data_IF_166807378007
#
_entry.id   IF_166807378007
#
_cell.length_a   1.000
_cell.length_b   1.000
_cell.length_c   1.000
_cell.angle_alpha   90.00
_cell.angle_beta   90.00
_cell.angle_gamma   90.00
#
_symmetry.space_group_name_H-M   'P 1'
#
loop_
_entity.id
_entity.type
_entity.pdbx_description
1 polymer ?
#
# COMPACT_ATOMS: atom_id res chain seq x y z
N UNK A 1 -8.69 27.03 -8.16
CA UNK A 1 -9.26 25.85 -8.51
C UNK A 1 -8.35 24.70 -8.02
N UNK A 2 -6.94 24.41 -8.35
CA UNK A 2 -5.89 23.89 -7.58
C UNK A 2 -6.16 23.59 -5.86
N UNK A 3 -6.49 24.75 -5.46
CA UNK A 3 -6.49 25.10 -3.52
C UNK A 3 -7.80 24.13 -3.27
N UNK A 4 -8.92 24.09 -4.44
CA UNK A 4 -9.97 23.38 -3.90
C UNK A 4 -9.77 21.78 -3.91
N UNK A 5 -8.76 21.53 -5.07
CA UNK A 5 -8.54 19.73 -5.35
C UNK A 5 -7.57 19.69 -4.34
N UNK A 6 -6.44 20.86 -3.70
CA UNK A 6 -4.98 19.94 -2.76
C UNK A 6 -5.71 19.73 -1.48
N UNK A 7 -7.13 20.30 -1.05
CA UNK A 7 -7.52 20.23 0.38
C UNK A 7 -8.24 18.46 0.91
N UNK A 8 -8.24 18.11 1.44
CA UNK A 8 -8.44 17.35 2.01
C UNK A 8 -10.20 16.88 1.87
N UNK A 9 -10.38 16.05 1.05
CA UNK A 9 -11.67 15.62 0.70
C UNK A 9 -12.53 14.42 1.70
N UNK A 10 -13.80 14.58 1.73
CA UNK A 10 -14.22 13.54 2.93
C UNK A 10 -14.05 11.96 1.68
N UNK A 11 -13.96 11.35 2.95
CA UNK A 11 -13.36 9.70 2.43
C UNK A 11 -14.67 8.71 1.47
N UNK A 12 -15.90 9.27 1.75
CA UNK A 12 -16.64 9.29 0.17
C UNK A 12 -16.83 9.62 -1.15
N UNK A 13 -16.02 10.40 -1.39
CA UNK A 13 -15.55 10.80 -2.63
C UNK A 13 -14.51 10.24 -3.09
N UNK A 14 -13.01 9.63 -2.35
CA UNK A 14 -12.46 8.63 -3.08
C UNK A 14 -13.04 7.44 -3.37
N UNK A 15 -14.00 6.71 -1.55
CA UNK A 15 -14.92 5.24 -2.56
C UNK A 15 -15.30 5.66 -3.95
N UNK A 16 -16.41 6.76 -4.15
CA UNK A 16 -16.95 7.03 -5.57
C UNK A 16 -15.95 7.01 -6.48
N UNK A 17 -14.70 7.75 -6.46
CA UNK A 17 -13.80 7.63 -7.77
C UNK A 17 -13.51 6.15 -7.73
N UNK A 18 -13.17 5.36 -6.70
CA UNK A 18 -12.32 3.86 -6.84
C UNK A 18 -13.33 3.18 -7.12
N UNK A 19 -14.54 3.47 -7.02
CA UNK A 19 -15.77 2.37 -7.70
C UNK A 19 -15.75 2.50 -9.49
N UNK A 20 -15.70 4.02 -9.70
CA UNK A 20 -15.70 4.46 -10.60
C UNK A 20 -14.50 3.95 -11.73
N UNK A 21 -13.58 4.12 -11.58
CA UNK A 21 -12.11 3.28 -12.04
C UNK A 21 -12.56 2.00 -11.82
N UNK A 22 -13.35 1.09 -10.81
CA UNK A 22 -13.11 -0.38 -11.05
C UNK A 22 -13.97 -0.62 -11.91
N UNK A 23 -15.23 -0.02 -11.98
CA UNK A 23 -16.28 -0.29 -12.82
C UNK A 23 -15.90 -0.09 -14.81
N UNK A 24 -15.06 1.28 -14.76
CA UNK A 24 -14.48 1.63 -16.08
C UNK A 24 -13.33 -0.06 -16.60
N UNK A 25 -12.36 -0.26 -15.84
CA UNK A 25 -11.56 -0.99 -15.68
C UNK A 25 -12.32 -2.14 -16.09
N UNK A 26 -13.26 -3.04 -15.61
CA UNK A 26 -13.80 -3.80 -15.86
C UNK A 26 -15.07 -3.83 -17.05
N UNK A 27 -15.42 -2.89 -17.50
CA UNK A 27 -16.09 -2.55 -18.93
C UNK A 27 -15.05 -2.92 -19.67
N UNK A 28 -13.92 -2.41 -19.98
CA UNK A 28 -12.85 -2.70 -21.10
C UNK A 28 -12.23 -3.98 -20.96
N UNK A 29 -12.50 -5.06 -20.19
CA UNK A 29 -12.43 -6.29 -19.74
C UNK A 29 -10.60 -6.59 -19.02
N UNK A 30 -11.03 -5.54 -18.34
CA UNK A 30 -9.25 -5.20 -17.42
C UNK A 30 -9.42 -6.26 -16.11
N UNK A 31 -8.82 -6.21 -15.08
CA UNK A 31 -9.01 -6.40 -14.12
C UNK A 31 -8.37 -5.72 -12.65
N UNK A 32 -9.48 -5.39 -11.48
CA UNK A 32 -8.47 -4.49 -10.27
C UNK A 32 -7.79 -5.54 -9.18
N UNK A 33 -6.33 -4.96 -10.11
CA UNK A 33 -5.08 -5.94 -8.40
C UNK A 33 -4.23 -5.46 -8.64
N UNK A 34 -3.84 -5.14 -7.57
CA UNK A 34 -2.06 -4.89 -7.51
C UNK A 34 -1.11 -5.42 -7.58
N UNK A 35 -1.42 -7.44 -7.24
CA UNK A 35 -0.46 -8.14 -7.00
C UNK A 35 -0.40 -9.16 -7.89
N UNK A 36 -1.19 -9.03 -8.85
CA UNK A 36 -0.66 -9.57 -9.91
C UNK A 36 -0.06 -8.67 -11.24
N UNK A 37 0.29 -7.62 -11.01
CA UNK A 37 1.35 -6.47 -11.66
C UNK A 37 2.83 -7.23 -11.35
N UNK A 38 3.30 -7.76 -9.87
CA UNK A 38 4.25 -8.14 -9.77
C UNK A 38 4.37 -9.68 -10.15
N UNK A 39 3.58 -10.37 -10.24
CA UNK A 39 3.65 -11.97 -11.28
C UNK A 39 4.15 -11.95 -12.77
N UNK A 40 4.10 -10.64 -12.97
CA UNK A 40 3.66 -10.19 -14.41
C UNK A 40 5.07 -9.30 -14.50
N UNK A 41 5.62 -8.82 -14.05
CA UNK A 41 6.66 -8.23 -13.74
C UNK A 41 8.17 -9.67 -13.50
N UNK A 42 7.46 -10.20 -13.03
CA UNK A 42 8.53 -11.17 -12.34
C UNK A 42 8.77 -12.20 -14.11
N UNK A 43 7.44 -12.65 -14.48
CA UNK A 43 7.03 -13.21 -16.17
C UNK A 43 8.20 -12.04 -17.56
N UNK A 44 7.59 -11.50 -17.37
CA UNK A 44 8.31 -10.25 -18.31
C UNK A 44 10.16 -10.48 -18.06
N UNK A 45 10.74 -10.54 -16.79
CA UNK A 45 11.96 -10.59 -16.37
C UNK A 45 12.52 -11.74 -16.67
N UNK A 46 11.62 -12.79 -17.24
CA UNK A 46 12.04 -14.09 -17.45
C UNK A 46 11.84 -15.50 -16.82
N UNK A 47 11.42 -14.67 -15.25
CA UNK A 47 11.41 -16.09 -14.16
C UNK A 47 10.30 -17.38 -14.98
N UNK A 48 9.09 -16.85 -16.12
CA UNK A 48 8.38 -17.92 -16.80
C UNK A 48 9.14 -18.52 -17.21
N UNK A 49 10.37 -18.59 -17.53
CA UNK A 49 11.02 -20.10 -18.04
C UNK A 49 11.96 -20.99 -17.13
N UNK A 50 11.80 -20.21 -16.22
CA UNK A 50 12.32 -21.42 -14.86
C UNK A 50 11.09 -21.60 -13.68
N UNK A 51 10.25 -20.96 -13.78
CA UNK A 51 9.23 -21.32 -12.53
C UNK A 51 7.55 -21.91 -13.96
N UNK A 52 7.15 -22.51 -13.28
CA UNK A 52 5.70 -22.28 -13.96
C UNK A 52 4.59 -21.58 -13.60
N UNK A 53 4.42 -21.26 -12.03
CA UNK A 53 4.34 -20.16 -11.61
C UNK A 53 4.27 -18.59 -12.33
N UNK A 54 5.39 -18.47 -12.84
CA UNK A 54 5.49 -17.30 -13.82
C UNK A 54 5.49 -17.24 -15.39
N UNK A 55 4.68 -18.97 -15.55
CA UNK A 55 4.57 -19.26 -17.24
C UNK A 55 3.16 -18.27 -17.39
N UNK A 56 3.22 -17.19 -17.47
CA UNK A 56 1.86 -16.81 -17.65
C UNK A 56 2.28 -16.22 -18.81
N UNK A 57 1.05 -15.45 -19.81
CA UNK A 57 1.04 -14.71 -21.01
C UNK A 57 0.79 -13.36 -20.61
N UNK A 58 1.89 -12.96 -20.04
CA UNK A 58 1.94 -11.45 -19.98
C UNK A 58 1.22 -10.27 -20.90
N UNK A 59 0.65 -10.60 -22.33
CA UNK A 59 0.36 -9.72 -22.88
C UNK A 59 -1.05 -9.99 -22.90
N UNK A 60 -1.86 -10.73 -21.81
CA UNK A 60 -3.44 -10.52 -21.61
C UNK A 60 -3.39 -9.84 -20.54
N UNK A 61 -2.38 -9.69 -19.94
CA UNK A 61 -2.44 -8.49 -18.52
C UNK A 61 -1.71 -7.13 -18.54
N UNK A 62 -1.74 -6.77 -19.72
CA UNK A 62 -1.40 -5.92 -20.10
C UNK A 62 -1.95 -4.56 -19.61
N UNK A 63 -3.51 -4.92 -18.97
CA UNK A 63 -4.38 -3.62 -18.20
C UNK A 63 -4.19 -3.65 -17.06
N UNK A 64 -3.33 -4.63 -16.44
CA UNK A 64 -2.72 -4.30 -15.16
C UNK A 64 -1.46 -3.34 -14.72
N UNK A 65 -1.13 -4.01 -15.96
CA UNK A 65 0.66 -2.89 -16.04
C UNK A 65 -0.05 -1.61 -16.38
N UNK A 66 -1.29 -1.13 -17.54
CA UNK A 66 -1.79 0.73 -17.64
C UNK A 66 -1.84 0.96 -16.43
N UNK A 67 -3.00 0.11 -15.55
CA UNK A 67 -3.17 0.77 -13.92
C UNK A 67 -2.31 1.07 -13.23
N UNK A 68 -1.62 -0.16 -13.12
CA UNK A 68 0.03 0.49 -11.95
C UNK A 68 0.77 1.37 -12.65
N UNK A 69 0.54 1.28 -14.01
CA UNK A 69 1.48 2.41 -14.42
C UNK A 69 0.50 4.09 -14.61
N UNK A 70 -0.27 3.99 -14.57
CA UNK A 70 -0.91 5.09 -14.26
C UNK A 70 -1.22 5.61 -12.87
N UNK A 71 -1.84 4.65 -11.97
CA UNK A 71 -1.47 4.53 -10.50
C UNK A 71 -0.58 5.32 -9.98
N UNK A 72 1.13 4.95 -10.19
CA UNK A 72 2.20 5.50 -10.17
C UNK A 72 2.41 7.23 -10.78
N UNK A 73 1.86 7.47 -12.00
CA UNK A 73 1.68 8.77 -12.36
C UNK A 73 0.83 9.38 -12.42
N UNK A 74 -0.15 9.02 -11.59
CA UNK A 74 -1.06 9.57 -10.88
C UNK A 74 -0.77 10.28 -9.38
N UNK A 75 -0.04 9.45 -8.41
CA UNK A 75 0.51 9.64 -7.56
C UNK A 75 1.36 10.45 -7.40
N UNK A 76 1.94 10.29 -8.62
CA UNK A 76 3.29 11.36 -9.11
C UNK A 76 2.59 13.08 -9.00
N UNK A 77 1.74 12.87 -9.71
CA UNK A 77 1.20 14.24 -10.02
C UNK A 77 0.16 14.78 -8.86
N UNK A 78 -0.33 13.97 -8.23
CA UNK A 78 -0.97 14.55 -6.95
C UNK A 78 0.03 14.64 -6.04
N UNK A 79 1.20 14.24 -5.92
CA UNK A 79 2.01 15.25 -4.62
C UNK A 79 2.63 15.81 -5.41
N UNK A 80 3.54 16.08 -6.61
CA UNK A 80 3.65 17.65 -6.91
C UNK A 80 2.86 18.51 -7.22
N UNK A 81 1.64 18.42 -7.52
CA UNK A 81 0.79 19.55 -7.80
C UNK A 81 -0.91 19.67 -6.88
N UNK A 82 -0.71 19.13 -6.59
CA UNK A 82 -2.16 18.99 -5.40
C UNK A 82 -1.98 18.71 -3.95
N UNK A 83 -0.80 18.51 -3.52
CA UNK A 83 -0.36 18.21 -2.45
C UNK A 83 -1.24 19.15 -1.25
N UNK A 84 -1.63 18.50 -0.19
CA UNK A 84 -2.52 19.10 0.90
C UNK A 84 -1.51 20.32 1.28
N UNK A 85 -1.94 21.45 1.39
CA UNK A 85 -1.13 22.53 2.26
C UNK A 85 -0.54 22.14 3.65
N UNK A 86 -1.29 21.13 4.41
CA UNK A 86 -1.45 20.74 5.85
C UNK A 86 -1.19 18.93 5.78
N UNK A 87 0.07 18.68 6.85
CA UNK A 87 0.05 17.09 7.25
C UNK A 87 -0.74 16.36 7.32
N UNK A 88 -0.78 15.44 7.31
CA UNK A 88 -1.86 14.32 7.54
C UNK A 88 -2.23 14.38 9.09
N UNK A 89 -3.46 14.99 9.08
CA UNK A 89 -4.48 15.18 10.67
C UNK A 89 -4.26 13.44 10.90
N UNK A 90 -3.68 13.15 12.23
CA UNK A 90 -4.12 12.08 13.14
C UNK A 90 -4.99 12.40 14.24
N UNK A 91 -5.56 11.52 15.32
CA UNK A 91 -5.88 12.20 16.29
C UNK A 91 -5.03 11.92 17.08
N UNK A 92 -5.48 13.37 18.34
CA UNK A 92 -4.19 13.11 19.66
C UNK A 92 -4.11 12.23 20.06
N UNK A 93 -4.59 11.13 20.70
CA UNK A 93 -4.32 9.85 21.25
C UNK A 93 -3.28 9.19 20.32
N UNK A 94 -3.77 8.89 19.32
CA UNK A 94 -2.37 8.16 17.94
C UNK A 94 -1.50 9.12 18.13
N UNK A 95 -1.70 9.94 17.77
CA UNK A 95 -0.42 11.76 17.99
C UNK A 95 0.81 10.97 19.26
N UNK A 96 0.30 10.96 20.34
CA UNK A 96 0.40 11.04 21.87
C UNK A 96 1.07 9.69 22.24
N UNK A 97 0.43 8.18 21.17
CA UNK A 97 1.07 6.76 21.38
C UNK A 97 2.22 6.79 20.12
N UNK A 98 2.06 7.28 18.69
CA UNK A 98 3.44 7.15 18.31
C UNK A 98 4.70 7.89 18.73
N UNK A 99 4.70 8.65 19.25
CA UNK A 99 5.79 9.97 20.06
C UNK A 99 5.90 8.68 21.13
N UNK A 100 5.30 7.62 22.08
CA UNK A 100 5.73 6.86 22.72
C UNK A 100 6.91 5.84 22.64
N UNK A 101 6.90 5.43 21.44
CA UNK A 101 7.35 4.33 20.23
C UNK A 101 8.42 5.37 19.17
N UNK A 102 9.15 6.64 19.53
CA UNK A 102 9.86 6.90 18.69
C UNK A 102 9.52 7.36 17.21
N UNK A 103 8.76 7.90 17.04
CA UNK A 103 7.78 8.05 15.91
C UNK A 103 7.07 9.18 15.91
N UNK A 104 8.05 10.61 15.20
CA UNK A 104 7.46 11.75 15.39
C UNK A 104 6.37 12.09 14.47
N UNK A 105 5.20 12.69 14.63
CA UNK A 105 4.47 13.50 13.31
C UNK A 105 4.37 14.66 13.17
N UNK A 106 4.54 15.11 11.80
CA UNK A 106 4.74 16.24 11.21
C UNK A 106 3.71 17.27 11.54
N UNK A 107 4.45 18.66 12.27
CA UNK A 107 2.79 19.28 12.63
C UNK A 107 3.04 20.66 11.47
N UNK A 108 4.13 20.70 10.58
CA UNK A 108 4.55 21.38 9.30
C UNK A 108 5.02 20.80 8.20
N UNK A 109 4.41 21.40 6.72
CA UNK A 109 4.72 20.78 5.82
C UNK A 109 6.42 20.45 5.57
N UNK A 110 7.17 21.34 6.26
CA UNK A 110 8.52 21.23 6.24
C UNK A 110 8.94 19.65 7.29
N UNK A 111 8.31 19.23 8.24
CA UNK A 111 8.82 18.22 8.76
C UNK A 111 8.37 16.98 8.39
N UNK A 112 7.49 16.98 7.10
CA UNK A 112 7.15 16.22 6.49
C UNK A 112 5.62 16.00 6.03
N UNK A 113 5.47 15.07 5.40
CA UNK A 113 3.76 14.89 4.59
C UNK A 113 2.45 14.23 5.68
N UNK A 114 3.42 13.50 6.59
CA UNK A 114 2.44 12.53 7.84
C UNK A 114 1.99 11.08 6.75
N UNK A 115 2.47 10.66 5.91
CA UNK A 115 2.02 9.38 5.31
C UNK A 115 2.61 8.39 5.40
N UNK A 116 4.24 8.76 5.71
CA UNK A 116 4.65 7.36 6.27
C UNK A 116 5.69 8.04 7.20
N UNK A 117 6.53 7.35 8.29
CA UNK A 117 7.55 7.90 9.16
C UNK A 117 8.76 8.57 8.18
N UNK A 118 9.43 9.61 8.56
CA UNK A 118 10.57 9.36 7.89
C UNK A 118 11.97 8.85 8.76
N UNK A 119 11.57 8.39 9.45
CA UNK A 119 13.01 7.77 10.27
C UNK A 119 12.94 5.90 9.95
N UNK A 120 12.04 5.83 9.42
CA UNK A 120 12.30 4.20 9.05
C UNK A 120 12.02 4.64 7.04
N UNK A 121 11.14 5.56 6.75
CA UNK A 121 11.28 5.89 4.94
C UNK A 121 12.17 6.60 4.22
N UNK A 122 12.78 7.25 5.34
CA UNK A 122 13.70 8.12 5.08
C UNK A 122 14.72 7.94 4.25
N UNK A 123 15.04 8.74 2.92
CA UNK A 123 16.28 8.29 2.13
C UNK A 123 17.71 8.01 2.54
N UNK A 124 17.91 8.67 3.61
CA UNK A 124 19.16 9.13 4.50
C UNK A 124 19.41 7.40 5.39
N UNK A 125 18.42 7.09 5.62
CA UNK A 125 18.61 5.56 6.30
C UNK A 125 17.97 4.07 5.79
N UNK A 126 17.39 4.43 4.02
CA UNK A 126 17.14 3.11 3.40
C UNK A 126 18.45 2.40 3.24
N UNK A 127 19.37 2.68 3.45
CA UNK A 127 20.40 1.89 3.35
C UNK A 127 21.38 1.07 4.85
N UNK A 128 20.49 1.54 5.97
CA UNK A 128 21.13 1.23 7.19
C UNK A 128 20.71 -0.25 7.31
N UNK A 129 21.68 -0.85 7.85
CA UNK A 129 21.45 -2.72 7.63
C UNK A 129 19.89 -3.40 8.19
N UNK A 130 20.15 -2.17 9.48
CA UNK A 130 18.35 -2.96 10.14
C UNK A 130 17.17 -2.62 9.54
N UNK A 131 17.31 -1.46 8.87
CA UNK A 131 15.89 -1.30 7.54
C UNK A 131 15.73 -1.72 7.20
N UNK A 132 16.91 -2.39 5.86
CA UNK A 132 17.08 -2.78 4.78
C UNK A 132 16.47 -4.74 5.36
N UNK A 133 16.93 -4.72 6.32
CA UNK A 133 15.95 -6.66 6.66
C UNK A 133 15.07 -5.91 6.97
N UNK A 134 14.50 -5.31 7.86
CA UNK A 134 12.82 -4.85 7.81
C UNK A 134 12.14 -4.83 6.68
N UNK A 135 12.77 -4.25 5.75
CA UNK A 135 11.74 -3.75 4.50
C UNK A 135 11.96 -5.10 3.55
N UNK A 136 13.20 -5.89 3.67
CA UNK A 136 13.08 -7.18 2.76
C UNK A 136 12.08 -7.97 4.00
N UNK A 137 12.30 -8.13 4.74
CA UNK A 137 11.91 -9.18 5.50
C UNK A 137 10.30 -8.77 5.65
N UNK A 138 9.70 -7.59 5.42
CA UNK A 138 8.12 -7.58 5.17
C UNK A 138 7.62 -7.69 3.94
N UNK A 139 8.68 -7.23 2.78
CA UNK A 139 8.26 -7.17 1.53
C UNK A 139 8.50 -8.65 1.44
N UNK A 140 9.12 -9.78 1.45
CA UNK A 140 8.96 -10.70 1.33
C UNK A 140 7.79 -12.03 2.04
N UNK A 141 7.32 -11.06 3.45
CA UNK A 141 6.42 -11.71 4.16
C UNK A 141 4.61 -11.03 3.67
N UNK A 142 4.98 -10.02 2.69
CA UNK A 142 3.82 -9.82 2.42
C UNK A 142 3.44 -10.19 0.79
N UNK A 143 4.33 -10.51 0.24
CA UNK A 143 4.57 -11.11 -1.14
C UNK A 143 4.07 -12.64 -1.05
N UNK A 144 4.69 -13.39 0.11
CA UNK A 144 4.64 -14.82 0.28
C UNK A 144 3.06 -14.95 0.99
N UNK A 145 2.84 -13.83 1.81
CA UNK A 145 1.09 -14.02 2.15
C UNK A 145 0.11 -13.96 1.08
N UNK A 146 0.04 -12.89 0.32
CA UNK A 146 -0.45 -12.65 -1.12
C UNK A 146 -0.48 -13.61 -1.76
N UNK A 147 0.65 -14.34 -1.98
CA UNK A 147 0.71 -15.64 -2.97
C UNK A 147 -0.29 -16.86 -2.08
N UNK A 148 -0.39 -16.91 -0.69
CA UNK A 148 -0.70 -17.87 0.11
C UNK A 148 -2.52 -17.48 0.03
N UNK A 149 -2.77 -16.58 0.13
CA UNK A 149 -4.17 -15.87 0.32
C UNK A 149 -4.94 -16.30 -1.49
N UNK A 150 -3.90 -16.55 -2.34
CA UNK A 150 -4.59 -15.84 -3.89
C UNK A 150 -4.67 -14.47 -4.17
N UNK A 151 -4.37 -13.46 -3.89
CA UNK A 151 -4.69 -12.44 -4.00
C UNK A 151 -4.18 -11.28 -3.02
N UNK A 152 -4.48 -10.10 -3.41
CA UNK A 152 -3.56 -8.83 -2.13
C UNK A 152 -5.24 -8.24 -1.50
N UNK A 153 -4.92 -7.10 -0.98
CA UNK A 153 -6.19 -6.29 -0.11
C UNK A 153 -7.30 -5.98 -1.67
N UNK A 154 -6.52 -5.33 -2.36
CA UNK A 154 -7.16 -4.96 -3.39
C UNK A 154 -8.31 -5.97 -4.30
N UNK A 155 -7.43 -6.98 -4.19
CA UNK A 155 -8.68 -8.51 -5.15
C UNK A 155 -9.56 -8.67 -3.87
N UNK A 156 -9.82 -9.21 -2.64
CA UNK A 156 -9.70 -9.62 -1.74
C UNK A 156 -11.50 -8.66 -0.94
N UNK A 157 -10.65 -7.53 -1.02
CA UNK A 157 -11.38 -6.50 -0.32
C UNK A 157 -12.13 -5.38 -1.18
N UNK A 158 -12.04 -5.15 -2.41
CA UNK A 158 -11.98 -4.42 -3.24
C UNK A 158 -13.26 -5.16 -4.18
N UNK A 159 -12.58 -5.64 -4.96
CA UNK A 159 -13.11 -6.60 -5.91
C UNK A 159 -14.08 -8.13 -5.51
N UNK A 160 -13.42 -8.65 -4.72
CA UNK A 160 -14.02 -10.24 -4.06
C UNK A 160 -15.26 -9.70 -3.32
N UNK A 161 -15.13 -8.97 -2.01
CA UNK A 161 -16.28 -8.51 -1.39
C UNK A 161 -16.93 -8.18 -2.26
N UNK A 162 -16.77 -7.08 -3.02
CA UNK A 162 -17.98 -6.58 -4.34
C UNK A 162 -18.33 -7.62 -4.88
N UNK A 163 -18.04 -8.58 -5.29
CA UNK A 163 -18.75 -9.50 -5.98
C UNK A 163 -19.03 -11.33 -5.09
N UNK A 164 -19.39 -10.70 -3.68
CA UNK A 164 -19.83 -11.45 -2.77
C UNK A 164 -19.21 -13.20 -2.21
N UNK A 165 -18.11 -12.68 -2.81
CA UNK A 165 -17.04 -14.11 -2.65
C UNK A 165 -16.98 -14.65 -1.06
N UNK A 166 -17.26 -15.69 -0.38
CA UNK A 166 -17.23 -15.97 0.80
C UNK A 166 -15.46 -16.42 0.67
N UNK A 167 -14.71 -16.89 -0.23
CA UNK A 167 -13.11 -17.01 0.01
C UNK A 167 -12.52 -15.11 0.43
N UNK A 168 -12.99 -14.23 -0.33
CA UNK A 168 -12.57 -13.18 0.17
C UNK A 168 -12.99 -12.78 1.21
N UNK A 169 -14.10 -13.16 1.61
CA UNK A 169 -14.63 -12.24 3.24
C UNK A 169 -13.09 -12.74 4.35
N UNK A 170 -13.56 -14.36 4.17
CA UNK A 170 -12.52 -15.37 5.08
C UNK A 170 -11.05 -14.83 4.79
N UNK A 171 -10.49 -14.59 3.87
CA UNK A 171 -9.00 -13.76 3.54
C UNK A 171 -8.95 -12.53 3.89
N UNK A 172 -10.29 -11.69 4.09
CA UNK A 172 -10.06 -9.79 4.85
C UNK A 172 -10.31 -9.82 6.03
N UNK A 173 -11.08 -11.26 6.70
CA UNK A 173 -11.13 -11.36 8.16
C UNK A 173 -9.69 -11.64 8.48
N UNK A 174 -8.98 -12.41 8.24
CA UNK A 174 -7.52 -13.17 8.40
C UNK A 174 -6.94 -11.76 8.16
N UNK A 175 -6.95 -10.71 6.76
CA UNK A 175 -5.59 -9.58 6.86
C UNK A 175 -6.18 -8.66 8.26
N UNK A 176 -7.52 -8.57 8.67
CA UNK A 176 -7.24 -7.25 9.99
C UNK A 176 -7.05 -8.61 10.83
N UNK A 177 -7.31 -9.48 11.21
CA UNK A 177 -6.84 -9.96 12.28
C UNK A 177 -5.27 -9.59 12.29
N UNK A 178 -4.42 -10.43 11.41
CA UNK A 178 -2.86 -10.19 11.11
C UNK A 178 -2.69 -8.55 11.16
N UNK A 179 -3.26 -8.05 10.83
CA UNK A 179 -3.08 -6.54 10.87
C UNK A 179 -3.21 -5.46 12.38
N UNK A 180 -4.29 -6.37 13.04
CA UNK A 180 -4.31 -6.19 14.14
C UNK A 180 -3.18 -6.58 15.59
N UNK A 181 -2.70 -7.82 15.32
CA UNK A 181 -1.68 -8.62 15.90
C UNK A 181 -0.54 -7.52 15.61
N UNK A 182 0.17 -7.01 14.10
CA UNK A 182 0.98 -6.48 13.94
C UNK A 182 0.70 -5.31 14.77
N UNK A 183 -0.28 -4.29 14.57
CA UNK A 183 -0.30 -3.16 15.32
C UNK A 183 -0.33 -2.93 16.79
N UNK A 184 -0.47 -4.30 17.31
CA UNK A 184 -0.60 -3.94 19.10
C UNK A 184 0.59 -4.85 19.78
N UNK A 185 0.98 -6.09 19.13
CA UNK A 185 1.97 -7.16 19.44
C UNK A 185 3.42 -7.94 18.91
N UNK A 186 3.64 -6.40 17.46
CA UNK A 186 4.56 -7.15 17.15
C UNK A 186 5.54 -5.66 16.85
N UNK A 187 4.68 -4.38 16.36
CA UNK A 187 5.47 -3.16 15.80
C UNK A 187 5.87 -2.42 16.91
N UNK A 188 5.07 -2.33 18.14
CA UNK A 188 5.65 -1.75 18.96
C UNK A 188 7.33 -2.56 19.32
N UNK A 189 7.34 -3.67 19.39
CA UNK A 189 9.02 -3.97 19.77
C UNK A 189 9.55 -3.99 18.73
N UNK A 190 9.25 -3.98 17.62
CA UNK A 190 10.10 -3.69 16.41
C UNK A 190 10.89 -2.24 16.59
N UNK A 191 9.78 -1.24 16.52
CA UNK A 191 10.24 0.01 16.84
C UNK A 191 10.90 0.26 17.61
N UNK A 192 10.80 0.11 18.94
CA UNK A 192 11.66 0.09 20.21
C UNK A 192 12.89 -0.62 19.56
N UNK A 193 12.96 -1.85 19.22
CA UNK A 193 14.38 -2.02 19.17
C UNK A 193 15.38 -1.18 17.55
N UNK A 194 14.95 -0.60 16.59
CA UNK A 194 15.29 -0.45 15.72
C UNK A 194 15.81 1.60 16.20
N UNK A 195 14.81 2.22 16.84
CA UNK A 195 15.26 3.67 16.93
C UNK A 195 14.54 3.72 18.68
N UNK A 196 16.15 3.36 19.37
CA UNK A 196 15.99 3.62 20.77
C UNK A 196 15.71 4.88 20.81
N UNK A 197 14.79 5.44 21.58
CA UNK A 197 14.78 6.73 22.11
C UNK A 197 15.70 6.83 23.04
N UNK A 198 16.46 8.00 23.17
CA UNK A 198 17.13 9.06 23.87
C UNK A 198 16.52 8.64 25.37
#
# INVERSE_FOLDING_TARGET
MVDFISQPWHWAVSGAMISLVMVLLLWFGGEFGVSSNLRTMCAIGGAGNKYDFFKINWKNQIWNLVFIGGAVIGGFIATQFFASPEPVQISESTSAYLETIGINTPQTMAEGTGYVPEEIFGLDRMFSISNLLFLIVGGFLIGFGTRWAGGCTSGHAISGLSNLQLPSLIAVIGFFIGGLIMTWLILPQLLSSINPIP
#
